data_IF_894085551017
#
_entry.id   IF_894085551017
#
_cell.length_a   1.000
_cell.length_b   1.000
_cell.length_c   1.000
_cell.angle_alpha   90.00
_cell.angle_beta   90.00
_cell.angle_gamma   90.00
#
_symmetry.space_group_name_H-M   'P 1'
#
loop_
_entity.id
_entity.type
_entity.pdbx_description
1 polymer ?
#
# COMPACT_ATOMS: atom_id res chain seq x y z
N UNK A 1 70.17 5.16 -31.72
CA UNK A 1 68.65 5.18 -31.51
C UNK A 1 67.31 4.52 -30.84
N UNK A 2 67.42 3.58 -32.42
CA UNK A 2 66.21 2.49 -32.44
C UNK A 2 66.75 1.47 -31.56
N UNK A 3 67.98 1.45 -31.58
CA UNK A 3 67.96 -0.10 -30.28
C UNK A 3 67.55 0.77 -28.87
N UNK A 4 68.28 1.55 -28.67
CA UNK A 4 67.69 2.04 -27.21
C UNK A 4 66.09 2.35 -27.14
N UNK A 5 65.35 2.39 -27.83
CA UNK A 5 64.12 2.24 -27.96
C UNK A 5 63.32 1.03 -27.68
N UNK A 6 64.01 -0.08 -28.75
CA UNK A 6 63.58 -1.73 -28.57
C UNK A 6 64.40 -2.17 -26.71
N UNK A 7 65.08 -1.67 -26.50
CA UNK A 7 65.64 -2.15 -25.49
C UNK A 7 65.01 -1.62 -23.88
N UNK A 8 63.69 -0.15 -24.10
CA UNK A 8 63.12 0.41 -23.15
C UNK A 8 61.56 -0.40 -23.19
N UNK A 9 61.75 -0.64 -24.54
CA UNK A 9 60.07 -1.35 -24.34
C UNK A 9 59.76 -3.11 -24.23
N UNK A 10 61.48 -3.58 -24.10
CA UNK A 10 61.35 -4.72 -23.67
C UNK A 10 61.92 -5.15 -22.45
N UNK A 11 62.49 -3.98 -21.54
CA UNK A 11 62.17 -3.68 -20.07
C UNK A 11 60.82 -3.32 -19.62
N UNK A 12 60.24 -2.40 -20.11
CA UNK A 12 58.44 -2.83 -20.25
C UNK A 12 57.92 -3.37 -19.89
N UNK A 13 58.21 -4.42 -21.30
CA UNK A 13 57.24 -5.89 -21.09
C UNK A 13 57.91 -6.82 -20.26
N UNK A 14 59.45 -6.79 -19.91
CA UNK A 14 59.83 -7.95 -18.93
C UNK A 14 59.19 -7.19 -17.35
N UNK A 15 58.42 -6.35 -17.35
CA UNK A 15 58.36 -5.64 -16.20
C UNK A 15 56.41 -6.05 -16.11
N UNK A 16 56.03 -5.92 -16.86
CA UNK A 16 54.61 -6.44 -17.15
C UNK A 16 54.55 -8.00 -17.11
N UNK A 17 55.20 -8.88 -17.72
CA UNK A 17 55.83 -10.42 -17.09
C UNK A 17 55.81 -10.43 -16.19
N UNK A 18 56.68 -10.19 -15.49
CA UNK A 18 56.47 -10.01 -13.91
C UNK A 18 55.45 -9.64 -12.88
N UNK A 19 54.81 -8.62 -13.35
CA UNK A 19 53.65 -8.51 -13.09
C UNK A 19 52.73 -8.92 -13.00
N UNK A 20 52.09 -9.70 -13.59
CA UNK A 20 51.58 -10.82 -14.49
C UNK A 20 51.10 -11.72 -13.37
N UNK A 21 52.87 -12.43 -13.27
CA UNK A 21 52.95 -13.55 -12.34
C UNK A 21 52.78 -13.48 -11.34
N UNK A 22 53.08 -12.01 -10.63
CA UNK A 22 52.29 -12.17 -9.35
C UNK A 22 50.90 -11.89 -9.24
N UNK A 23 50.39 -11.88 -9.77
CA UNK A 23 48.74 -11.80 -9.96
C UNK A 23 48.46 -13.37 -9.96
N UNK A 24 47.18 -13.41 -8.26
CA UNK A 24 46.57 -14.33 -8.43
C UNK A 24 44.92 -14.29 -9.05
N UNK A 25 44.71 -14.60 -10.01
CA UNK A 25 43.07 -14.37 -10.55
C UNK A 25 42.65 -14.99 -9.95
N UNK A 26 41.97 -14.49 -9.12
CA UNK A 26 40.47 -14.31 -8.00
C UNK A 26 38.98 -13.90 -8.52
N UNK A 27 38.07 -14.98 -8.97
CA UNK A 27 36.70 -14.61 -8.75
C UNK A 27 36.18 -14.00 -7.78
N UNK A 28 35.69 -12.92 -7.19
CA UNK A 28 35.13 -12.77 -5.94
C UNK A 28 34.16 -13.49 -5.41
N UNK A 29 34.46 -14.16 -4.37
CA UNK A 29 33.40 -15.05 -3.51
C UNK A 29 32.05 -14.37 -4.07
N UNK A 30 31.06 -14.76 -5.26
CA UNK A 30 29.88 -14.37 -4.67
C UNK A 30 29.46 -15.01 -3.67
N UNK A 31 28.70 -13.73 -2.74
CA UNK A 31 28.26 -13.74 -1.15
C UNK A 31 28.04 -15.32 -0.15
N UNK A 32 27.77 -16.74 -1.10
CA UNK A 32 27.29 -17.64 -0.69
C UNK A 32 28.21 -19.02 -0.69
N UNK A 33 29.32 -18.93 -1.04
CA UNK A 33 29.68 -19.67 -1.10
C UNK A 33 30.62 -20.41 -0.12
N UNK A 34 29.67 -21.43 0.53
CA UNK A 34 30.24 -22.52 1.41
C UNK A 34 30.29 -23.57 0.98
N UNK A 35 29.34 -23.76 -0.36
CA UNK A 35 28.88 -25.09 -0.75
C UNK A 35 29.10 -25.52 -2.52
N UNK A 36 29.85 -24.86 -2.62
CA UNK A 36 30.14 -25.39 -4.51
C UNK A 36 32.40 -25.84 -4.51
N UNK A 37 32.36 -26.56 -4.33
CA UNK A 37 33.79 -27.18 -4.19
C UNK A 37 34.36 -27.11 -5.43
N UNK A 38 34.43 -25.90 -6.30
CA UNK A 38 35.13 -25.61 -7.17
C UNK A 38 36.62 -25.44 -7.22
N UNK A 39 37.66 -26.12 -7.59
CA UNK A 39 38.38 -26.44 -7.70
C UNK A 39 40.02 -25.07 -7.61
N UNK A 40 40.50 -24.44 -6.72
CA UNK A 40 41.40 -23.15 -6.65
C UNK A 40 42.15 -23.62 -7.67
N UNK A 41 41.68 -21.78 -8.74
CA UNK A 41 43.09 -21.74 -9.85
C UNK A 41 44.16 -22.30 -9.22
N UNK A 42 45.53 -22.59 -9.72
CA UNK A 42 46.86 -23.09 -9.53
C UNK A 42 46.79 -21.28 -9.50
N UNK A 43 47.98 -21.05 -8.98
CA UNK A 43 48.82 -19.44 -8.88
C UNK A 43 49.52 -19.67 -10.35
N UNK A 44 49.32 -18.41 -11.10
CA UNK A 44 49.70 -18.09 -12.16
C UNK A 44 51.44 -18.18 -12.13
N UNK A 45 51.88 -17.74 -11.03
CA UNK A 45 53.29 -18.16 -10.72
C UNK A 45 54.06 -19.92 -10.89
N UNK A 46 52.70 -20.73 -10.62
CA UNK A 46 52.89 -22.29 -11.35
C UNK A 46 52.86 -22.49 -13.13
N UNK A 47 52.12 -21.89 -13.40
CA UNK A 47 51.42 -22.14 -14.70
C UNK A 47 52.45 -21.15 -16.27
N UNK A 48 52.91 -19.99 -15.14
CA UNK A 48 54.04 -19.45 -16.50
C UNK A 48 55.71 -19.62 -15.56
N UNK A 49 56.12 -19.86 -17.08
CA UNK A 49 57.66 -19.72 -15.97
C UNK A 49 58.39 -18.43 -15.86
N UNK A 50 59.44 -18.76 -14.69
CA UNK A 50 60.11 -17.12 -14.22
C UNK A 50 60.89 -17.14 -15.35
N UNK A 51 60.81 -15.41 -14.92
CA UNK A 51 61.67 -15.15 -15.98
C UNK A 51 63.69 -15.15 -16.34
N UNK A 52 63.92 -16.51 -15.32
CA UNK A 52 65.08 -16.99 -15.16
C UNK A 52 64.90 -17.97 -15.94
N UNK A 53 64.14 -18.47 -15.58
CA UNK A 53 63.87 -20.03 -16.40
C UNK A 53 63.68 -19.68 -17.97
N UNK A 54 62.73 -18.80 -18.67
CA UNK A 54 62.90 -18.50 -19.27
C UNK A 54 64.11 -17.63 -20.46
N UNK A 55 65.07 -16.86 -19.57
CA UNK A 55 66.42 -16.72 -20.04
C UNK A 55 67.32 -17.88 -20.35
N UNK A 56 67.33 -18.71 -18.71
CA UNK A 56 68.33 -19.70 -19.26
C UNK A 56 68.07 -20.81 -20.28
N UNK A 57 66.52 -20.79 -20.60
CA UNK A 57 66.09 -22.10 -21.59
C UNK A 57 66.47 -21.49 -22.75
N UNK A 58 67.34 -19.98 -23.34
CA UNK A 58 67.52 -19.96 -24.59
C UNK A 58 68.85 -20.01 -24.84
N UNK A 59 69.98 -20.54 -25.55
CA UNK A 59 71.05 -20.63 -26.58
C UNK A 59 71.09 -19.86 -27.02
N UNK A 60 72.35 -19.60 -26.79
CA UNK A 60 73.05 -18.55 -27.80
C UNK A 60 73.25 -19.46 -29.65
N UNK A 61 73.50 -20.46 -29.50
CA UNK A 61 73.48 -21.29 -30.41
C UNK A 61 72.03 -21.52 -31.02
N UNK A 62 70.70 -21.77 -30.16
CA UNK A 62 69.94 -21.54 -31.08
C UNK A 62 69.24 -20.09 -31.85
N UNK A 63 69.89 -18.70 -31.47
CA UNK A 63 69.25 -17.44 -31.80
C UNK A 63 70.49 -17.64 -32.82
N UNK A 64 71.76 -17.79 -32.89
CA UNK A 64 72.65 -17.34 -33.53
C UNK A 64 73.03 -18.79 -34.13
N UNK A 65 72.54 -19.24 -35.23
CA UNK A 65 73.27 -20.46 -36.06
C UNK A 65 74.51 -20.36 -36.27
N UNK A 66 75.50 -20.98 -35.61
CA UNK A 66 77.38 -20.68 -35.94
C UNK A 66 77.15 -21.33 -37.41
N UNK A 67 77.53 -19.70 -37.81
CA UNK A 67 77.62 -19.45 -39.19
C UNK A 67 78.40 -21.09 -40.20
N UNK A 68 76.91 -21.83 -41.08
CA UNK A 68 77.43 -23.35 -41.23
C UNK A 68 78.52 -23.03 -42.06
N UNK A 69 80.19 -23.81 -41.61
CA UNK A 69 81.51 -24.03 -42.42
C UNK A 69 80.58 -24.20 -43.58
N UNK A 70 80.79 -24.08 -44.57
CA UNK A 70 80.04 -24.01 -46.08
C UNK A 70 81.44 -25.76 -46.02
N UNK A 71 80.63 -27.02 -45.15
CA UNK A 71 81.13 -28.03 -45.51
C UNK A 71 79.76 -28.19 -47.20
N UNK A 72 80.47 -27.87 -47.78
CA UNK A 72 79.92 -29.06 -49.61
C UNK A 72 78.98 -29.43 -49.88
N UNK A 73 78.11 -28.38 -50.21
CA UNK A 73 77.43 -28.33 -51.25
C UNK A 73 77.47 -29.63 -52.14
N UNK A 74 76.95 -30.82 -51.82
CA UNK A 74 76.85 -31.56 -53.03
C UNK A 74 75.64 -32.72 -52.82
N UNK A 75 74.25 -32.45 -52.65
CA UNK A 75 73.13 -33.12 -53.02
C UNK A 75 72.26 -32.74 -52.65
N UNK A 76 71.91 -31.88 -53.83
CA UNK A 76 71.14 -31.36 -54.92
C UNK A 76 70.46 -31.65 -55.89
N UNK A 77 70.60 -33.37 -56.16
CA UNK A 77 69.80 -33.64 -57.44
C UNK A 77 68.58 -34.68 -56.44
N UNK A 78 67.69 -34.61 -57.28
CA UNK A 78 66.65 -35.89 -57.46
C UNK A 78 65.26 -35.67 -56.41
N UNK A 79 64.02 -35.56 -57.06
CA UNK A 79 62.45 -36.06 -56.74
C UNK A 79 61.99 -34.79 -56.69
N UNK A 80 61.64 -34.15 -57.24
CA UNK A 80 60.23 -35.23 -58.42
C UNK A 80 58.75 -35.52 -58.20
N UNK A 81 57.52 -34.82 -58.21
CA UNK A 81 56.32 -35.17 -58.65
C UNK A 81 55.33 -34.20 -58.01
N UNK A 82 54.78 -33.48 -58.89
CA UNK A 82 53.36 -34.06 -59.78
C UNK A 82 52.15 -33.98 -58.54
N UNK A 83 51.25 -33.24 -59.13
CA UNK A 83 49.61 -33.89 -58.78
C UNK A 83 49.26 -33.10 -57.53
N UNK A 84 47.91 -32.27 -57.87
CA UNK A 84 47.12 -32.00 -58.66
C UNK A 84 46.19 -31.16 -58.55
N UNK A 85 45.60 -30.02 -59.60
CA UNK A 85 44.40 -29.55 -59.47
C UNK A 85 43.20 -30.40 -59.00
N UNK A 86 42.70 -29.66 -58.10
CA UNK A 86 41.11 -30.16 -58.01
C UNK A 86 40.42 -29.07 -57.89
N UNK A 87 39.52 -28.73 -58.60
CA UNK A 87 38.09 -27.73 -58.42
C UNK A 87 37.17 -28.67 -58.10
N UNK A 88 36.03 -28.21 -57.19
CA UNK A 88 35.10 -28.60 -56.83
C UNK A 88 34.43 -27.95 -56.30
N UNK A 89 33.05 -27.73 -57.60
CA UNK A 89 31.63 -26.80 -56.64
C UNK A 89 30.88 -27.59 -55.95
N UNK A 90 30.03 -26.50 -55.72
CA UNK A 90 28.90 -27.07 -55.59
C UNK A 90 27.96 -27.60 -54.19
N UNK A 91 27.39 -26.95 -53.47
CA UNK A 91 26.14 -27.16 -52.83
C UNK A 91 25.48 -28.43 -51.80
N UNK A 92 24.86 -28.11 -50.57
CA UNK A 92 23.60 -28.11 -51.18
C UNK A 92 22.88 -27.55 -49.81
N UNK A 93 21.49 -27.35 -49.94
CA UNK A 93 20.61 -27.00 -48.86
C UNK A 93 20.18 -27.70 -48.30
N UNK A 94 19.55 -26.99 -46.77
CA UNK A 94 18.38 -27.65 -46.21
C UNK A 94 18.34 -27.02 -44.85
N UNK A 95 17.45 -26.27 -44.42
CA UNK A 95 15.95 -26.59 -44.07
C UNK A 95 15.50 -25.94 -43.28
N UNK A 96 14.00 -24.96 -43.49
CA UNK A 96 13.10 -24.64 -42.56
C UNK A 96 12.98 -24.32 -41.51
N UNK A 97 12.35 -22.95 -41.53
CA UNK A 97 10.49 -23.03 -40.72
C UNK A 97 10.31 -22.36 -40.95
N UNK A 98 8.63 -22.27 -41.06
CA UNK A 98 7.82 -21.59 -41.19
C UNK A 98 7.02 -21.35 -39.87
N UNK A 99 7.02 -19.85 -39.71
CA UNK A 99 5.56 -19.65 -39.11
C UNK A 99 5.18 -18.33 -39.26
N UNK A 100 3.77 -18.65 -39.53
CA UNK A 100 2.74 -17.52 -39.92
C UNK A 100 1.78 -16.76 -38.87
N UNK A 101 1.64 -15.45 -38.69
CA UNK A 101 0.78 -14.91 -37.89
C UNK A 101 0.66 -14.93 -36.63
N UNK A 102 0.74 -13.45 -35.69
CA UNK A 102 -0.54 -13.16 -35.14
C UNK A 102 -0.35 -11.43 -34.71
N UNK A 103 -1.01 -10.39 -35.14
CA UNK A 103 -2.05 -9.67 -34.80
C UNK A 103 -1.76 -8.87 -33.39
N UNK A 104 -1.49 -7.82 -33.36
CA UNK A 104 -2.07 -6.23 -32.22
C UNK A 104 -0.87 -5.53 -32.78
N UNK A 105 -1.38 -4.40 -32.85
CA UNK A 105 -1.99 -3.39 -31.94
C UNK A 105 -2.99 -2.35 -32.22
N UNK A 106 -4.06 -2.10 -31.85
CA UNK A 106 -4.92 -1.07 -32.21
C UNK A 106 -4.18 0.04 -30.81
N UNK A 107 -4.16 1.83 -31.57
CA UNK A 107 -3.77 2.64 -31.05
C UNK A 107 -4.87 3.76 -31.47
N UNK A 108 -4.94 4.48 -30.25
CA UNK A 108 -6.06 5.74 -29.90
C UNK A 108 -7.56 5.58 -30.45
N UNK A 109 -8.50 5.85 -29.47
CA UNK A 109 -8.96 6.84 -29.00
C UNK A 109 -9.70 6.20 -27.40
N UNK A 110 -9.96 6.83 -26.52
CA UNK A 110 -11.11 7.89 -26.27
C UNK A 110 -10.67 8.98 -25.40
N UNK A 111 -10.48 10.05 -25.70
CA UNK A 111 -10.46 11.30 -24.55
C UNK A 111 -11.65 12.28 -24.02
N UNK A 112 -12.20 11.06 -23.17
CA UNK A 112 -13.28 11.69 -22.10
C UNK A 112 -12.74 12.86 -20.75
N UNK A 113 -13.46 13.84 -21.20
CA UNK A 113 -13.19 14.77 -20.06
C UNK A 113 -14.00 15.70 -20.38
N UNK A 114 -15.44 15.06 -19.44
CA UNK A 114 -15.61 15.85 -18.00
C UNK A 114 -16.22 17.19 -17.81
N UNK A 115 -17.82 16.73 -17.96
CA UNK A 115 -18.81 17.74 -17.43
C UNK A 115 -17.69 19.23 -16.58
N UNK A 116 -17.66 19.95 -17.46
CA UNK A 116 -17.68 21.51 -16.47
C UNK A 116 -18.68 21.98 -16.26
N UNK A 117 -19.10 21.67 -14.60
CA UNK A 117 -20.26 22.21 -14.39
C UNK A 117 -19.62 22.67 -12.96
N UNK A 118 -18.75 24.56 -12.65
CA UNK A 118 -18.37 24.97 -11.48
C UNK A 118 -19.25 26.14 -11.44
N UNK A 119 -20.53 25.97 -10.49
CA UNK A 119 -21.44 27.33 -10.05
C UNK A 119 -20.54 27.87 -8.51
N UNK A 120 -19.97 28.69 -9.03
CA UNK A 120 -19.09 29.57 -8.13
C UNK A 120 -20.31 30.54 -7.31
N UNK A 121 -21.19 30.05 -6.18
CA UNK A 121 -21.69 30.96 -5.51
C UNK A 121 -20.74 31.39 -3.96
N UNK A 122 -20.20 32.69 -3.73
CA UNK A 122 -19.41 32.54 -2.75
C UNK A 122 -20.15 33.82 -2.26
N UNK A 123 -20.46 33.10 -0.61
CA UNK A 123 -21.83 34.07 0.09
C UNK A 123 -20.77 33.75 1.50
N UNK A 124 -20.10 35.34 2.39
CA UNK A 124 -20.38 34.88 3.64
C UNK A 124 -19.38 34.10 4.52
N UNK A 125 -18.69 34.65 5.04
CA UNK A 125 -18.12 35.07 6.64
C UNK A 125 -19.21 35.09 7.53
N UNK A 126 -19.08 35.47 8.84
CA UNK A 126 -18.07 34.93 9.93
C UNK A 126 -17.98 33.46 11.10
N UNK A 127 -16.72 33.64 11.23
CA UNK A 127 -16.28 33.27 12.45
C UNK A 127 -17.21 33.94 13.55
N UNK A 128 -16.97 33.87 15.31
CA UNK A 128 -16.09 32.25 15.87
C UNK A 128 -17.00 31.50 17.16
N UNK A 129 -15.86 30.86 17.37
CA UNK A 129 -16.24 30.52 18.72
C UNK A 129 -15.46 29.68 19.37
N UNK A 130 -14.39 29.75 21.00
CA UNK A 130 -13.03 29.58 21.06
C UNK A 130 -13.79 28.46 22.31
N UNK A 131 -12.74 27.79 22.20
CA UNK A 131 -11.95 26.64 23.86
C UNK A 131 -11.31 25.80 23.27
N UNK A 132 -9.94 25.78 23.73
CA UNK A 132 -9.43 25.43 24.64
C UNK A 132 -9.31 24.09 25.25
N UNK A 133 -8.23 23.26 25.05
CA UNK A 133 -8.36 22.31 26.16
C UNK A 133 -6.87 21.47 25.61
N UNK A 134 -5.65 21.72 26.54
CA UNK A 134 -4.41 21.56 26.68
C UNK A 134 -4.24 19.79 26.33
N UNK A 135 -2.94 19.82 25.34
CA UNK A 135 -1.74 18.76 25.43
C UNK A 135 -0.82 18.67 26.65
N UNK A 136 -0.71 17.44 27.23
CA UNK A 136 0.81 17.56 27.31
C UNK A 136 1.45 16.59 26.74
N UNK A 137 2.75 16.86 25.80
CA UNK A 137 3.82 16.15 25.67
C UNK A 137 4.45 16.03 26.80
N UNK A 138 4.84 14.15 26.99
CA UNK A 138 6.27 13.84 27.13
C UNK A 138 6.40 12.18 26.60
N UNK A 139 7.22 11.64 26.21
CA UNK A 139 8.40 11.95 26.66
C UNK A 139 10.09 11.44 25.58
N UNK A 140 11.04 11.87 25.85
CA UNK A 140 12.01 11.95 25.22
C UNK A 140 12.61 10.74 25.94
N UNK A 141 13.19 9.93 24.57
CA UNK A 141 14.70 8.76 24.97
C UNK A 141 15.55 9.07 23.56
N UNK A 142 16.43 9.93 24.17
CA UNK A 142 17.70 9.56 23.69
C UNK A 142 18.07 8.22 23.22
N UNK A 143 18.95 7.63 22.29
CA UNK A 143 19.94 6.32 22.54
C UNK A 143 20.93 7.12 21.29
N UNK A 144 21.55 7.75 21.53
CA UNK A 144 23.31 8.68 20.96
C UNK A 144 23.85 7.47 21.03
N UNK A 145 24.27 6.28 20.42
CA UNK A 145 25.53 5.68 20.32
C UNK A 145 26.83 5.88 20.03
N UNK A 146 27.58 6.29 20.75
CA UNK A 146 29.00 7.19 19.93
C UNK A 146 29.54 6.11 19.73
N UNK A 147 30.15 5.74 18.69
CA UNK A 147 31.38 5.28 18.37
C UNK A 147 32.20 5.91 17.60
N UNK A 148 33.68 5.92 18.15
CA UNK A 148 34.84 6.11 17.77
C UNK A 148 35.51 6.62 16.46
N UNK A 149 36.06 7.76 16.61
CA UNK A 149 36.70 8.27 14.95
C UNK A 149 38.39 7.65 16.21
N UNK A 150 38.78 6.73 15.74
CA UNK A 150 40.35 6.93 15.60
C UNK A 150 41.48 7.70 14.95
N UNK A 151 42.18 8.87 15.46
CA UNK A 151 43.23 9.48 14.27
C UNK A 151 44.18 8.33 14.23
N UNK A 152 44.74 7.97 13.41
CA UNK A 152 46.24 8.04 12.83
C UNK A 152 47.51 9.01 13.50
N UNK A 153 48.52 8.38 14.22
CA UNK A 153 49.19 9.38 14.40
C UNK A 153 50.41 9.13 13.47
N UNK A 154 51.24 10.53 13.13
CA UNK A 154 52.05 10.31 12.00
C UNK A 154 53.72 9.64 12.66
N UNK A 155 54.29 8.94 12.68
CA UNK A 155 56.01 8.51 12.92
C UNK A 155 56.40 8.71 11.83
N UNK A 156 57.66 9.71 11.72
CA UNK A 156 58.94 9.79 11.10
C UNK A 156 59.39 8.29 11.66
N UNK A 157 60.20 7.81 10.98
CA UNK A 157 61.69 7.21 10.52
C UNK A 157 62.48 6.89 9.90
N UNK A 158 63.94 7.87 9.94
CA UNK A 158 64.62 7.71 8.76
C UNK A 158 65.47 6.55 9.07
N UNK A 159 65.46 5.97 7.71
CA UNK A 159 66.35 4.45 7.97
C UNK A 159 66.98 4.90 6.37
N UNK A 160 68.85 5.19 6.55
CA UNK A 160 69.32 5.37 5.16
C UNK A 160 69.67 3.42 4.98
N UNK A 161 69.95 3.36 3.18
CA UNK A 161 71.13 2.54 2.89
C UNK A 161 71.93 1.72 3.38
N UNK A 162 71.60 0.54 2.68
CA UNK A 162 72.64 -0.60 1.95
C UNK A 162 71.78 -1.36 1.04
N UNK A 163 72.58 -1.68 -0.26
CA UNK A 163 72.18 -1.60 -1.84
C UNK A 163 72.92 -2.90 -1.91
N UNK A 164 71.87 -3.69 -1.83
CA UNK A 164 72.91 -5.63 -2.13
C UNK A 164 71.56 -5.89 -2.76
N UNK A 165 72.30 -6.37 -4.27
CA UNK A 165 71.67 -7.36 -5.17
C UNK A 165 71.17 -8.33 -4.91
N UNK A 166 70.46 -8.58 -4.37
CA UNK A 166 69.39 -9.80 -3.74
C UNK A 166 68.91 -10.01 -4.89
N UNK A 167 68.71 -11.28 -4.77
CA UNK A 167 67.62 -12.11 -5.90
C UNK A 167 66.07 -11.70 -5.37
N UNK A 168 65.53 -10.65 -6.18
CA UNK A 168 64.58 -10.09 -6.09
C UNK A 168 62.91 -10.62 -5.82
N UNK A 169 63.30 -12.10 -6.05
CA UNK A 169 61.54 -12.72 -6.58
C UNK A 169 61.02 -13.49 -4.87
N UNK A 170 61.72 -12.95 -3.97
CA UNK A 170 60.98 -13.78 -2.73
C UNK A 170 59.83 -13.10 -2.06
N UNK A 171 59.67 -11.96 -1.54
CA UNK A 171 58.75 -10.94 -0.95
C UNK A 171 57.86 -9.97 -2.18
N UNK A 172 57.20 -10.65 -2.89
CA UNK A 172 56.02 -10.35 -3.77
C UNK A 172 54.96 -10.13 -3.19
N UNK A 173 54.09 -9.53 -2.48
CA UNK A 173 52.73 -9.61 -2.11
C UNK A 173 52.02 -9.82 -3.72
N UNK A 174 51.31 -11.28 -3.52
CA UNK A 174 50.20 -11.56 -4.19
C UNK A 174 48.94 -9.96 -4.29
N UNK A 175 49.20 -9.74 -5.79
CA UNK A 175 48.19 -8.78 -5.34
C UNK A 175 46.50 -9.35 -6.75
N UNK A 176 45.69 -9.10 -5.65
CA UNK A 176 44.24 -9.89 -6.23
C UNK A 176 44.48 -9.25 -7.95
N UNK A 177 44.10 -9.67 -8.63
CA UNK A 177 43.31 -9.12 -10.00
C UNK A 177 42.01 -10.22 -10.43
N UNK A 178 41.38 -9.28 -10.94
CA UNK A 178 40.66 -9.99 -11.90
C UNK A 178 40.68 -10.86 -13.02
N UNK A 179 40.25 -11.90 -13.46
CA UNK A 179 40.71 -13.05 -14.22
C UNK A 179 40.51 -12.57 -15.72
N UNK A 180 39.91 -11.20 -15.94
CA UNK A 180 39.40 -10.26 -17.18
C UNK A 180 40.83 -9.05 -17.22
N UNK A 181 41.39 -9.10 -15.97
CA UNK A 181 42.35 -8.00 -15.96
C UNK A 181 43.48 -8.72 -16.60
N UNK A 182 43.99 -9.70 -15.68
CA UNK A 182 45.15 -10.43 -16.08
C UNK A 182 45.32 -10.96 -17.53
N UNK A 183 43.83 -11.23 -18.26
CA UNK A 183 43.75 -11.61 -19.59
C UNK A 183 43.88 -10.53 -20.62
N UNK A 184 43.66 -9.53 -19.81
CA UNK A 184 43.76 -7.77 -21.04
C UNK A 184 45.61 -7.72 -20.79
N UNK A 185 45.90 -8.04 -19.60
CA UNK A 185 47.27 -7.75 -19.72
C UNK A 185 48.18 -8.65 -20.77
N UNK A 186 47.66 -10.18 -20.75
CA UNK A 186 48.67 -10.75 -21.29
C UNK A 186 48.15 -10.77 -22.78
N UNK A 187 46.85 -10.03 -23.37
CA UNK A 187 46.63 -9.50 -24.77
C UNK A 187 47.71 -8.28 -24.83
N UNK A 188 48.02 -7.74 -23.75
CA UNK A 188 48.47 -6.60 -24.20
C UNK A 188 49.78 -6.47 -24.25
N UNK A 189 50.46 -7.96 -23.67
CA UNK A 189 51.77 -8.17 -24.00
C UNK A 189 52.20 -9.29 -25.02
N UNK A 190 51.34 -10.11 -25.28
CA UNK A 190 51.18 -10.38 -26.87
C UNK A 190 51.45 -9.29 -28.19
N UNK A 191 50.44 -8.58 -28.00
CA UNK A 191 50.63 -7.24 -29.02
C UNK A 191 52.06 -6.34 -29.37
N UNK A 192 52.39 -6.12 -27.84
CA UNK A 192 53.94 -5.94 -27.68
C UNK A 192 54.87 -6.57 -28.23
N UNK A 193 54.91 -8.11 -28.10
CA UNK A 193 55.86 -8.47 -28.37
C UNK A 193 56.08 -8.90 -30.07
N UNK A 194 54.31 -9.15 -30.69
CA UNK A 194 54.56 -9.22 -31.65
C UNK A 194 54.52 -7.66 -32.69
N UNK A 195 54.69 -6.33 -31.93
CA UNK A 195 54.88 -5.47 -32.43
C UNK A 195 56.55 -5.20 -33.13
N UNK A 196 57.15 -5.77 -31.56
CA UNK A 196 58.74 -5.50 -31.69
C UNK A 196 59.47 -6.68 -32.98
N UNK A 197 58.72 -7.79 -33.21
CA UNK A 197 59.21 -8.66 -34.38
C UNK A 197 60.28 -8.13 -35.01
N UNK A 198 59.89 -7.12 -35.90
CA UNK A 198 60.12 -6.43 -37.46
C UNK A 198 61.40 -5.94 -37.30
N UNK A 199 61.66 -5.00 -36.01
CA UNK A 199 62.29 -4.88 -35.44
C UNK A 199 63.75 -5.20 -35.22
N UNK A 200 63.64 -6.49 -34.51
CA UNK A 200 64.47 -7.65 -33.77
C UNK A 200 64.69 -7.92 -35.04
N UNK A 201 64.16 -8.84 -36.18
CA UNK A 201 64.56 -9.11 -37.43
C UNK A 201 65.58 -8.22 -38.50
N UNK A 202 65.21 -6.77 -38.22
CA UNK A 202 66.33 -5.95 -38.84
C UNK A 202 67.32 -5.68 -38.05
N UNK A 203 67.40 -6.15 -37.03
CA UNK A 203 68.86 -6.20 -35.54
C UNK A 203 69.38 -7.57 -36.32
N UNK A 204 69.14 -8.66 -36.20
CA UNK A 204 69.66 -10.26 -36.16
C UNK A 204 70.30 -10.28 -37.90
N UNK A 205 69.18 -9.07 -38.74
CA UNK A 205 70.50 -9.52 -39.83
C UNK A 205 71.24 -8.29 -39.94
N UNK A 206 71.24 -7.22 -39.55
CA UNK A 206 72.91 -6.18 -39.31
C UNK A 206 73.80 -7.04 -38.92
N UNK A 207 73.52 -8.00 -37.65
CA UNK A 207 74.44 -9.04 -36.84
C UNK A 207 75.32 -9.62 -38.28
N UNK A 208 75.00 -9.98 -39.31
CA UNK A 208 75.29 -10.62 -40.26
C UNK A 208 75.63 -10.01 -41.39
N UNK A 209 75.52 -8.52 -40.94
CA UNK A 209 75.92 -7.35 -42.37
C UNK A 209 77.64 -7.59 -41.52
N UNK A 210 78.05 -7.99 -42.70
CA UNK A 210 79.98 -7.96 -43.24
C UNK A 210 80.11 -6.48 -43.49
N UNK A 211 81.13 -5.84 -43.56
CA UNK A 211 81.88 -5.11 -44.37
C UNK A 211 82.78 -5.58 -45.07
N UNK A 212 82.24 -4.96 -46.46
CA UNK A 212 82.37 -5.37 -47.93
C UNK A 212 84.18 -5.10 -47.83
N UNK A 213 84.60 -4.68 -47.51
CA UNK A 213 85.85 -4.40 -47.60
C UNK A 213 86.91 -5.00 -46.40
N UNK A 214 86.91 -5.13 -45.38
CA UNK A 214 87.60 -6.14 -44.17
C UNK A 214 86.70 -7.08 -43.59
N UNK A 215 85.90 -8.06 -44.55
CA UNK A 215 85.05 -8.71 -44.43
C UNK A 215 84.61 -8.97 -42.54
N UNK A 216 85.09 -8.20 -41.93
CA UNK A 216 84.85 -8.12 -40.35
C UNK A 216 83.24 -8.07 -39.91
N UNK A 217 82.65 -8.04 -39.30
CA UNK A 217 81.30 -7.52 -39.01
C UNK A 217 81.58 -5.94 -38.76
N UNK A 218 80.31 -5.87 -39.31
CA UNK A 218 79.96 -4.06 -39.66
C UNK A 218 79.74 -3.40 -38.17
N UNK A 219 79.40 -4.33 -37.40
CA UNK A 219 79.15 -3.39 -35.80
C UNK A 219 80.14 -3.82 -35.21
N UNK A 220 80.55 -2.82 -33.63
CA UNK A 220 81.71 -3.14 -33.01
C UNK A 220 81.28 -3.93 -31.86
N UNK A 221 82.15 -4.40 -30.87
CA UNK A 221 81.54 -5.63 -30.42
C UNK A 221 80.99 -5.71 -29.05
N UNK A 222 81.04 -4.13 -28.82
CA UNK A 222 79.71 -3.59 -27.91
C UNK A 222 78.24 -3.49 -28.33
N UNK A 223 78.30 -3.37 -29.60
CA UNK A 223 77.45 -3.10 -30.36
C UNK A 223 76.52 -4.62 -30.21
N UNK A 224 77.06 -5.75 -30.72
CA UNK A 224 76.92 -6.87 -31.30
C UNK A 224 76.50 -7.40 -29.97
N UNK A 225 77.16 -7.56 -28.44
CA UNK A 225 76.50 -8.27 -27.26
C UNK A 225 75.14 -7.07 -26.94
N UNK A 226 75.29 -5.79 -27.41
CA UNK A 226 74.27 -5.30 -26.88
C UNK A 226 72.94 -5.59 -28.08
N UNK A 227 73.00 -5.96 -28.94
CA UNK A 227 72.09 -6.37 -30.04
C UNK A 227 71.75 -8.16 -29.60
N UNK A 228 72.53 -8.53 -29.26
CA UNK A 228 72.74 -10.12 -28.82
C UNK A 228 71.77 -10.07 -27.45
N UNK A 229 71.87 -9.92 -26.25
CA UNK A 229 71.57 -9.56 -25.33
C UNK A 229 69.78 -9.05 -25.54
N UNK A 230 69.62 -8.07 -26.19
CA UNK A 230 67.96 -7.46 -27.11
C UNK A 230 67.08 -8.39 -27.42
N UNK A 231 67.88 -9.46 -28.37
CA UNK A 231 67.38 -10.85 -28.68
C UNK A 231 67.22 -11.90 -28.23
N UNK A 232 67.82 -11.99 -27.20
CA UNK A 232 67.81 -13.03 -26.19
C UNK A 232 66.45 -12.56 -25.40
N UNK A 233 66.49 -11.18 -24.44
CA UNK A 233 65.45 -11.13 -24.01
C UNK A 233 64.24 -11.27 -24.78
N UNK A 234 63.95 -10.81 -26.01
CA UNK A 234 63.07 -10.80 -27.09
C UNK A 234 62.55 -12.47 -27.04
N UNK A 235 63.33 -13.11 -27.51
CA UNK A 235 63.43 -14.56 -27.40
C UNK A 235 62.79 -15.68 -26.50
N UNK A 236 63.44 -14.99 -24.88
CA UNK A 236 62.54 -15.50 -23.95
C UNK A 236 61.51 -14.97 -23.65
N UNK A 237 61.02 -13.68 -23.94
CA UNK A 237 59.38 -13.37 -24.00
C UNK A 237 58.56 -13.70 -24.86
N UNK A 238 58.97 -14.37 -26.10
CA UNK A 238 58.37 -15.22 -27.23
C UNK A 238 57.97 -15.92 -26.93
N UNK A 239 59.07 -16.98 -26.46
CA UNK A 239 59.16 -18.24 -25.83
C UNK A 239 57.85 -18.48 -24.57
N UNK A 240 57.80 -17.21 -23.66
CA UNK A 240 56.67 -16.93 -22.29
C UNK A 240 55.23 -16.89 -22.94
N UNK A 241 55.11 -15.70 -24.08
CA UNK A 241 54.29 -15.74 -24.49
C UNK A 241 53.16 -16.68 -25.37
N UNK A 242 53.73 -17.44 -25.98
CA UNK A 242 53.66 -18.53 -26.78
C UNK A 242 53.21 -19.66 -25.78
N UNK A 243 54.05 -19.54 -24.57
CA UNK A 243 53.83 -20.68 -23.42
C UNK A 243 52.51 -20.46 -22.85
N UNK A 244 51.81 -19.06 -22.76
CA UNK A 244 50.64 -18.82 -22.62
C UNK A 244 49.77 -18.58 -23.09
N UNK A 245 49.80 -18.60 -24.29
CA UNK A 245 48.83 -19.04 -25.40
C UNK A 245 48.49 -19.89 -26.50
N UNK A 246 49.62 -20.44 -26.77
CA UNK A 246 49.55 -21.56 -27.75
C UNK A 246 49.62 -23.46 -26.93
N UNK A 247 48.67 -24.34 -27.55
CA UNK A 247 48.77 -25.55 -26.62
C UNK A 247 49.88 -26.09 -26.86
N UNK A 248 50.78 -26.55 -25.82
CA UNK A 248 51.43 -27.20 -26.02
C UNK A 248 51.52 -28.91 -26.54
N UNK A 249 52.11 -29.19 -27.23
CA UNK A 249 51.76 -30.63 -27.96
C UNK A 249 51.66 -31.54 -27.36
N UNK A 250 52.17 -31.49 -26.02
CA UNK A 250 51.93 -32.30 -24.89
C UNK A 250 50.48 -32.82 -24.40
N UNK A 251 49.86 -32.01 -25.29
CA UNK A 251 48.47 -32.88 -25.16
C UNK A 251 47.23 -32.59 -23.74
N UNK A 252 48.17 -32.15 -22.72
CA UNK A 252 47.49 -32.57 -21.23
C UNK A 252 47.63 -30.67 -20.60
N UNK A 253 48.37 -30.01 -21.48
CA UNK A 253 48.11 -28.33 -20.76
C UNK A 253 47.14 -27.17 -20.90
N UNK A 254 46.46 -27.36 -21.14
CA UNK A 254 45.08 -26.64 -21.61
C UNK A 254 46.41 -24.92 -21.11
N UNK A 255 46.20 -24.22 -22.46
CA UNK A 255 46.78 -23.18 -22.63
C UNK A 255 45.99 -22.37 -21.21
N UNK A 256 46.89 -21.41 -20.40
CA UNK A 256 46.35 -20.24 -19.41
C UNK A 256 45.62 -19.25 -20.01
N UNK A 257 45.43 -18.58 -21.34
CA UNK A 257 44.57 -17.82 -21.93
C UNK A 257 43.41 -18.66 -22.24
N UNK A 258 43.36 -19.35 -22.96
CA UNK A 258 41.83 -20.19 -22.69
C UNK A 258 41.32 -20.91 -21.45
N UNK A 259 41.89 -21.02 -20.83
CA UNK A 259 41.48 -21.72 -19.13
C UNK A 259 40.88 -20.61 -19.10
N UNK A 260 41.47 -19.66 -18.59
CA UNK A 260 40.79 -17.94 -18.27
C UNK A 260 39.54 -17.80 -19.19
N UNK A 261 39.58 -17.41 -20.17
CA UNK A 261 38.74 -17.04 -21.31
C UNK A 261 37.53 -18.02 -20.91
N UNK A 262 37.85 -19.73 -21.10
CA UNK A 262 36.56 -20.70 -20.75
C UNK A 262 36.09 -20.34 -18.50
N UNK A 263 37.10 -19.80 -18.09
CA UNK A 263 36.31 -19.63 -16.66
C UNK A 263 35.56 -18.23 -16.60
N UNK A 264 35.71 -17.12 -17.34
CA UNK A 264 35.35 -16.02 -17.09
C UNK A 264 34.55 -16.60 -17.93
N UNK A 265 34.15 -17.32 -19.20
CA UNK A 265 32.69 -17.30 -19.87
C UNK A 265 32.02 -18.28 -18.68
N UNK A 266 32.48 -19.13 -18.19
CA UNK A 266 31.46 -20.47 -17.72
C UNK A 266 30.84 -19.51 -16.29
N UNK A 267 31.85 -18.49 -15.13
CA UNK A 267 31.13 -17.56 -14.71
C UNK A 267 29.92 -16.94 -14.91
N UNK A 268 30.15 -16.13 -16.09
CA UNK A 268 29.39 -15.28 -16.52
C UNK A 268 28.12 -15.36 -16.60
N UNK A 269 27.89 -16.89 -17.74
CA UNK A 269 26.89 -18.20 -17.22
C UNK A 269 26.41 -18.53 -16.46
N UNK A 270 26.80 -18.54 -15.27
CA UNK A 270 26.49 -19.21 -13.81
C UNK A 270 25.91 -18.17 -13.41
N UNK A 271 26.48 -16.93 -12.97
CA UNK A 271 25.82 -15.39 -13.06
C UNK A 271 24.55 -14.97 -13.32
N UNK A 272 24.36 -15.24 -14.84
CA UNK A 272 23.34 -14.59 -15.75
C UNK A 272 22.21 -16.11 -15.00
N UNK A 273 22.68 -16.82 -15.06
CA UNK A 273 21.53 -18.04 -14.57
C UNK A 273 21.04 -17.89 -13.04
N UNK A 274 22.06 -18.07 -12.37
CA UNK A 274 21.45 -17.07 -11.03
C UNK A 274 20.59 -16.01 -11.17
N UNK A 275 20.95 -15.14 -11.69
CA UNK A 275 20.14 -13.87 -12.17
C UNK A 275 18.84 -14.01 -12.53
N UNK A 276 18.50 -14.88 -13.85
CA UNK A 276 17.18 -15.00 -14.40
C UNK A 276 16.35 -16.36 -13.15
N UNK A 277 17.03 -17.29 -12.42
CA UNK A 277 16.39 -17.44 -11.67
C UNK A 277 15.93 -16.88 -10.01
N UNK A 278 16.82 -15.93 -9.53
CA UNK A 278 15.90 -15.02 -8.72
C UNK A 278 15.13 -13.81 -9.35
N UNK A 279 15.03 -13.64 -10.92
CA UNK A 279 14.00 -12.50 -11.46
C UNK A 279 12.60 -13.66 -11.82
N UNK A 280 13.05 -14.59 -12.16
CA UNK A 280 11.56 -16.15 -12.54
C UNK A 280 11.50 -16.15 -10.62
N UNK A 281 11.95 -16.20 -9.72
CA UNK A 281 11.29 -16.35 -8.36
C UNK A 281 10.62 -15.46 -7.87
N UNK A 282 11.40 -14.33 -8.22
CA UNK A 282 10.42 -12.67 -8.19
C UNK A 282 9.02 -12.56 -8.52
N UNK A 283 9.12 -12.82 -9.70
CA UNK A 283 7.46 -12.53 -10.16
C UNK A 283 6.46 -13.24 -9.71
N UNK A 284 6.80 -14.87 -9.40
CA UNK A 284 6.20 -16.48 -9.02
C UNK A 284 6.01 -15.39 -7.19
N UNK A 285 6.06 -14.99 -7.12
CA UNK A 285 6.34 -14.56 -5.40
C UNK A 285 5.26 -13.63 -5.70
N UNK A 286 5.47 -12.43 -6.81
CA UNK A 286 4.95 -11.36 -6.87
C UNK A 286 3.29 -11.74 -7.35
N UNK A 287 3.31 -12.83 -8.25
CA UNK A 287 2.08 -13.18 -8.92
C UNK A 287 0.91 -13.89 -7.53
N UNK A 288 1.65 -14.48 -6.82
CA UNK A 288 0.99 -15.19 -5.17
C UNK A 288 0.52 -14.03 -4.41
N UNK A 289 1.10 -13.14 -4.37
CA UNK A 289 0.96 -12.04 -3.41
C UNK A 289 -0.40 -10.98 -4.14
N UNK A 290 -0.01 -10.95 -5.47
CA UNK A 290 -1.42 -10.63 -5.96
C UNK A 290 -2.81 -11.50 -6.24
N UNK A 291 -2.27 -12.46 -5.97
CA UNK A 291 -3.41 -13.75 -5.91
C UNK A 291 -4.30 -13.73 -4.71
N UNK A 292 -3.47 -13.81 -3.26
CA UNK A 292 -3.87 -13.80 -2.04
C UNK A 292 -4.32 -12.11 -1.94
N UNK A 293 -3.80 -11.34 -2.04
CA UNK A 293 -4.82 -9.75 -2.36
C UNK A 293 -5.97 -9.19 -2.59
N UNK A 294 -6.53 -10.11 -4.21
CA UNK A 294 -7.62 -10.42 -4.77
C UNK A 294 -8.63 -11.56 -3.86
N UNK A 295 -8.32 -12.62 -3.37
CA UNK A 295 -8.73 -12.92 -2.72
C UNK A 295 -9.07 -12.59 -1.21
N UNK A 296 -8.83 -11.84 -0.62
CA UNK A 296 -8.84 -10.79 0.73
C UNK A 296 -9.89 -10.21 0.48
N UNK A 297 -9.56 -9.14 -0.43
CA UNK A 297 -10.73 -8.26 -0.87
C UNK A 297 -12.26 -8.77 -1.73
N UNK A 298 -11.93 -9.44 -2.04
CA UNK A 298 -13.46 -10.39 -2.39
C UNK A 298 -13.92 -10.88 -0.96
N UNK A 299 -13.52 -11.96 -0.01
CA UNK A 299 -13.09 -11.85 1.35
C UNK A 299 -14.05 -10.27 2.25
N UNK A 300 -13.32 -9.42 1.65
CA UNK A 300 -13.55 -8.61 2.04
C UNK A 300 -15.05 -7.57 1.96
N UNK A 301 -15.52 -7.93 0.74
CA UNK A 301 -16.71 -7.46 0.09
C UNK A 301 -17.55 -8.40 0.34
N UNK A 302 -17.69 -9.30 0.53
CA UNK A 302 -18.42 -10.63 0.70
C UNK A 302 -18.73 -9.76 2.49
N UNK A 303 -18.11 -9.84 3.15
CA UNK A 303 -18.39 -9.32 4.78
C UNK A 303 -18.91 -8.39 5.52
N UNK A 304 -18.77 -7.11 4.20
CA UNK A 304 -19.52 -5.87 3.98
C UNK A 304 -21.01 -6.11 3.31
N UNK A 305 -21.13 -6.89 2.02
CA UNK A 305 -22.34 -7.23 2.19
C UNK A 305 -23.13 -7.94 2.58
N UNK A 306 -22.94 -8.52 3.89
CA UNK A 306 -23.64 -9.73 4.81
C UNK A 306 -23.80 -8.52 6.00
N UNK A 307 -23.32 -7.62 6.48
CA UNK A 307 -23.08 -6.44 7.20
C UNK A 307 -24.01 -5.37 7.07
N UNK A 308 -24.28 -5.13 5.88
CA UNK A 308 -24.67 -3.85 5.09
C UNK A 308 -26.24 -4.82 4.95
N UNK A 309 -26.75 -6.10 4.45
CA UNK A 309 -27.99 -7.16 4.88
C UNK A 309 -28.75 -7.02 6.32
N UNK A 310 -27.44 -7.09 7.29
CA UNK A 310 -27.63 -7.24 9.06
C UNK A 310 -28.07 -5.74 9.24
N UNK A 311 -27.82 -4.96 8.92
CA UNK A 311 -28.47 -3.52 9.23
C UNK A 311 -29.70 -2.89 8.33
N UNK A 312 -29.92 -3.64 7.76
CA UNK A 312 -31.10 -3.29 6.52
C UNK A 312 -32.15 -3.88 7.38
N UNK A 313 -32.17 -5.16 8.21
CA UNK A 313 -33.09 -6.09 8.24
C UNK A 313 -33.23 -5.15 9.97
N UNK A 314 -32.41 -4.94 10.81
CA UNK A 314 -32.18 -4.22 11.85
C UNK A 314 -33.11 -3.34 11.91
N UNK A 315 -32.84 -2.23 10.91
CA UNK A 315 -33.46 -0.80 10.67
C UNK A 315 -35.10 -1.25 10.40
N UNK A 316 -35.61 -2.22 9.42
CA UNK A 316 -36.83 -2.80 9.30
C UNK A 316 -37.36 -3.12 10.81
N UNK A 317 -36.96 -4.16 11.49
CA UNK A 317 -37.61 -4.34 12.62
C UNK A 317 -37.59 -3.35 13.64
N UNK A 318 -36.94 -2.36 14.03
CA UNK A 318 -36.87 -1.10 14.77
C UNK A 318 -38.23 -0.39 13.71
N UNK A 319 -38.51 0.07 12.65
CA UNK A 319 -39.48 0.46 12.28
C UNK A 319 -40.90 0.28 12.38
N UNK A 320 -40.55 -1.99 12.60
CA UNK A 320 -41.95 -1.97 12.46
C UNK A 320 -42.33 -2.10 13.82
N UNK A 321 -41.41 -2.01 14.87
CA UNK A 321 -41.85 -1.84 16.27
C UNK A 321 -42.45 -0.80 16.36
N UNK A 322 -41.44 0.37 15.73
CA UNK A 322 -41.91 2.18 16.48
C UNK A 322 -43.75 1.93 15.57
N UNK A 323 -43.78 1.16 14.33
CA UNK A 323 -45.19 1.03 13.84
C UNK A 323 -46.02 1.20 15.22
N UNK A 324 -46.15 -0.49 15.26
CA UNK A 324 -46.94 -1.51 16.17
C UNK A 324 -47.10 -0.29 17.47
N UNK A 325 -45.80 0.53 17.82
CA UNK A 325 -46.40 1.15 19.45
C UNK A 325 -47.15 2.03 19.07
N UNK A 326 -46.59 2.89 17.87
CA UNK A 326 -48.17 3.96 17.39
C UNK A 326 -49.28 3.14 17.43
N UNK A 327 -49.60 2.43 16.61
CA UNK A 327 -50.89 1.54 16.73
C UNK A 327 -51.41 1.35 18.37
N UNK A 328 -50.98 0.57 18.85
CA UNK A 328 -51.05 0.67 20.61
C UNK A 328 -51.63 1.55 21.39
N UNK A 329 -50.82 2.57 20.90
CA UNK A 329 -51.37 4.30 21.63
C UNK A 329 -52.65 4.33 20.99
N UNK A 330 -52.70 4.80 20.11
CA UNK A 330 -54.20 4.91 19.09
C UNK A 330 -54.95 3.97 19.51
N UNK A 331 -54.92 2.70 20.31
CA UNK A 331 -56.33 1.68 19.98
C UNK A 331 -56.12 2.32 21.40
N UNK A 332 -55.14 2.37 22.04
CA UNK A 332 -55.40 2.64 24.05
C UNK A 332 -56.50 3.93 24.04
N UNK A 333 -55.97 5.37 23.43
CA UNK A 333 -56.81 6.02 23.76
C UNK A 333 -58.01 5.85 22.94
N UNK A 334 -58.25 5.12 21.93
CA UNK A 334 -59.49 4.72 21.55
C UNK A 334 -60.79 3.91 22.22
N UNK A 335 -60.00 3.21 23.16
CA UNK A 335 -60.70 2.29 24.25
C UNK A 335 -61.38 3.63 25.35
N UNK A 336 -60.19 4.31 25.77
CA UNK A 336 -60.33 4.79 26.16
C UNK A 336 -61.52 6.39 26.12
N UNK A 337 -61.57 6.71 25.02
CA UNK A 337 -62.53 7.72 24.77
C UNK A 337 -63.66 6.64 24.30
N UNK A 338 -64.26 5.54 23.86
CA UNK A 338 -65.25 4.27 24.03
C UNK A 338 -65.81 4.79 25.31
N UNK A 339 -64.80 4.08 26.41
CA UNK A 339 -65.36 3.94 27.68
C UNK A 339 -65.95 5.43 28.16
N UNK A 340 -65.07 6.13 28.34
CA UNK A 340 -65.91 7.69 28.54
C UNK A 340 -67.30 7.90 28.25
N UNK A 341 -67.66 8.02 26.77
CA UNK A 341 -69.11 8.03 25.68
C UNK A 341 -70.14 6.63 26.82
N UNK A 342 -69.16 5.75 26.75
CA UNK A 342 -70.33 4.57 27.96
C UNK A 342 -70.57 5.80 28.94
N UNK A 343 -69.83 5.66 29.62
CA UNK A 343 -69.94 6.76 31.45
C UNK A 343 -71.03 7.52 30.96
N UNK A 344 -70.82 8.28 30.04
CA UNK A 344 -71.85 9.95 29.72
C UNK A 344 -73.23 9.10 28.87
N UNK A 345 -73.22 8.17 28.59
CA UNK A 345 -74.56 7.79 28.27
C UNK A 345 -75.43 6.71 29.19
N UNK A 346 -74.54 6.05 30.25
CA UNK A 346 -75.27 5.67 31.72
C UNK A 346 -75.71 6.64 32.18
N UNK A 347 -74.62 7.72 32.45
CA UNK A 347 -75.28 9.10 33.24
C UNK A 347 -76.63 10.11 32.62
N UNK A 348 -77.04 9.65 31.67
CA UNK A 348 -77.88 10.29 30.89
C UNK A 348 -79.00 9.21 31.35
N UNK A 349 -79.22 8.23 30.56
CA UNK A 349 -79.71 6.83 31.38
C UNK A 349 -80.33 7.08 32.56
N UNK A 350 -79.94 7.23 33.38
CA UNK A 350 -80.26 7.45 34.99
C UNK A 350 -81.72 8.46 35.18
N UNK A 351 -81.61 9.13 34.15
CA UNK A 351 -82.80 10.37 33.86
C UNK A 351 -83.39 10.37 33.03
N UNK A 352 -84.67 9.18 32.98
CA UNK A 352 -85.39 9.43 32.22
C UNK A 352 -86.57 10.60 31.60
N UNK A 353 -86.98 11.06 32.53
CA UNK A 353 -88.00 12.13 32.75
C UNK A 353 -87.24 13.80 33.02
N UNK A 354 -87.44 14.44 31.70
CA UNK A 354 -86.70 16.11 31.64
C UNK A 354 -87.83 17.25 32.31
N UNK A 355 -87.47 18.12 32.64
CA UNK A 355 -88.30 19.18 32.79
C UNK A 355 -88.81 18.70 34.96
N UNK A 356 -89.97 19.69 35.35
CA UNK A 356 -90.04 19.93 36.56
C UNK A 356 -89.99 18.77 37.76
N UNK A 357 -90.90 17.84 36.79
CA UNK A 357 -91.00 16.47 37.22
C UNK A 357 -89.78 15.52 37.47
N UNK A 358 -89.10 15.72 36.67
CA UNK A 358 -87.36 15.14 36.29
C UNK A 358 -86.58 15.58 37.69
N UNK A 359 -86.50 16.59 37.73
CA UNK A 359 -85.88 17.67 38.89
C UNK A 359 -86.65 17.21 40.11
N UNK A 360 -87.54 17.48 40.66
CA UNK A 360 -87.72 16.39 41.58
C UNK A 360 -87.78 15.55 42.36
N UNK A 361 -88.01 14.56 40.91
CA UNK A 361 -87.09 12.71 41.58
C UNK A 361 -85.60 12.85 41.61
N UNK A 362 -84.70 13.94 41.38
CA UNK A 362 -83.73 13.38 41.41
C UNK A 362 -82.80 14.24 42.91
N UNK A 363 -84.00 15.10 42.78
CA UNK A 363 -83.89 15.84 44.21
C UNK A 363 -84.44 15.24 45.26
N UNK A 364 -85.62 14.02 45.18
CA UNK A 364 -85.87 12.52 46.06
C UNK A 364 -84.78 11.70 46.24
N UNK A 365 -84.06 11.09 45.44
CA UNK A 365 -83.24 10.58 45.37
C UNK A 365 -82.18 10.92 46.24
N UNK A 366 -81.82 12.16 45.59
CA UNK A 366 -80.21 13.13 46.48
C UNK A 366 -80.50 13.27 48.03
N UNK A 367 -82.06 13.61 48.62
CA UNK A 367 -82.86 13.46 49.93
C UNK A 367 -82.57 11.94 50.45
N UNK A 368 -83.09 10.83 49.88
CA UNK A 368 -82.82 9.41 50.08
C UNK A 368 -81.19 9.19 50.35
N UNK A 369 -80.56 9.65 49.58
CA UNK A 369 -79.22 9.18 49.50
C UNK A 369 -78.15 10.48 50.58
N UNK A 370 -78.26 11.16 51.39
CA UNK A 370 -78.21 11.79 52.51
C UNK A 370 -79.15 12.07 53.77
N UNK A 371 -79.79 11.12 53.57
CA UNK A 371 -80.62 11.28 54.72
C UNK A 371 -79.95 11.36 55.93
N UNK A 372 -78.83 10.77 55.95
CA UNK A 372 -77.71 10.98 57.61
C UNK A 372 -77.07 12.08 57.50
N UNK A 373 -76.43 12.95 56.23
CA UNK A 373 -76.29 14.11 56.13
C UNK A 373 -76.65 15.13 55.63
N UNK A 374 -77.43 15.71 56.60
CA UNK A 374 -78.75 17.03 56.23
C UNK A 374 -77.86 18.23 55.72
N UNK A 375 -76.55 18.50 56.17
CA UNK A 375 -75.74 19.67 55.81
C UNK A 375 -75.25 19.76 55.06
N UNK A 376 -74.62 18.00 54.24
CA UNK A 376 -74.95 17.87 52.58
C UNK A 376 -75.30 17.78 51.92
N UNK A 377 -76.21 17.87 52.26
CA UNK A 377 -78.34 18.09 51.34
C UNK A 377 -78.09 19.76 51.42
N UNK A 378 -78.15 20.25 52.28
CA UNK A 378 -78.15 21.68 52.26
C UNK A 378 -77.56 22.35 51.59
N UNK A 379 -76.38 22.09 51.54
CA UNK A 379 -74.92 22.42 50.92
C UNK A 379 -75.07 22.46 49.34
N UNK A 380 -75.88 21.23 48.69
CA UNK A 380 -75.95 21.04 47.34
C UNK A 380 -77.24 21.62 46.86
N UNK A 381 -78.22 22.19 47.62
CA UNK A 381 -79.05 22.62 47.23
C UNK A 381 -78.58 23.59 47.29
N UNK A 382 -78.45 24.38 47.96
CA UNK A 382 -78.64 26.04 48.00
C UNK A 382 -76.76 26.20 46.99
N UNK A 383 -76.26 25.65 46.65
CA UNK A 383 -74.73 25.44 45.01
C UNK A 383 -75.78 25.45 43.98
N UNK A 384 -76.90 24.74 43.68
CA UNK A 384 -77.78 24.17 42.63
C UNK A 384 -78.58 25.37 42.46
N UNK A 385 -78.93 26.09 43.82
CA UNK A 385 -79.79 27.39 43.56
C UNK A 385 -79.26 28.34 43.22
N UNK A 386 -77.92 28.53 44.05
CA UNK A 386 -76.80 30.13 43.16
C UNK A 386 -76.76 29.84 41.95
N UNK A 387 -76.42 28.36 41.44
CA UNK A 387 -76.42 28.37 39.94
C UNK A 387 -77.47 28.41 39.48
N UNK A 388 -78.50 28.31 39.38
CA UNK A 388 -80.07 28.62 38.33
C UNK A 388 -80.09 30.06 38.25
N UNK A 389 -80.19 30.91 40.04
CA UNK A 389 -80.21 31.99 40.06
C UNK A 389 -79.43 33.04 39.26
N UNK A 390 -77.89 32.58 39.13
CA UNK A 390 -77.16 33.47 38.62
C UNK A 390 -77.64 33.25 36.79
N UNK A 391 -77.95 32.06 36.36
CA UNK A 391 -78.13 31.65 34.80
C UNK A 391 -79.88 32.55 34.69
N UNK A 392 -80.67 32.24 35.36
CA UNK A 392 -81.87 33.09 35.59
C UNK A 392 -81.71 34.67 35.27
N UNK A 393 -80.97 35.37 36.13
CA UNK A 393 -80.62 36.35 36.41
C UNK A 393 -79.56 37.08 35.00
N UNK A 394 -79.30 36.35 34.30
CA UNK A 394 -78.15 36.82 33.51
C UNK A 394 -78.23 35.45 31.64
N UNK A 395 -79.32 34.99 31.57
CA UNK A 395 -79.33 34.24 30.43
C UNK A 395 -78.33 34.22 29.82
N UNK A 396 -77.96 35.54 28.89
CA UNK A 396 -76.65 35.68 28.16
C UNK A 396 -75.57 35.25 28.07
N UNK A 397 -75.10 35.06 29.23
CA UNK A 397 -73.97 35.07 29.79
C UNK A 397 -73.51 33.43 30.21
N UNK A 398 -72.74 32.99 28.98
CA UNK A 398 -72.20 31.77 28.22
C UNK A 398 -72.23 30.84 29.67
N UNK A 399 -70.93 31.74 30.50
CA UNK A 399 -69.78 31.44 31.43
C UNK A 399 -70.89 30.71 33.16
N UNK A 400 -72.24 31.25 33.10
CA UNK A 400 -73.19 30.38 34.23
C UNK A 400 -73.80 29.35 33.32
N UNK A 401 -74.07 28.93 32.28
CA UNK A 401 -74.16 27.73 31.47
C UNK A 401 -73.28 27.24 31.25
N UNK A 402 -72.11 27.24 31.17
CA UNK A 402 -70.90 25.93 31.40
C UNK A 402 -70.43 25.81 32.30
N UNK A 403 -70.85 24.43 33.29
CA UNK A 403 -70.40 23.60 34.16
C UNK A 403 -69.37 22.62 34.02
N UNK A 404 -68.13 23.42 34.22
CA UNK A 404 -67.01 21.84 34.29
C UNK A 404 -67.44 20.95 35.83
N UNK A 405 -67.34 19.78 34.91
CA UNK A 405 -67.43 18.17 35.93
C UNK A 405 -66.58 18.10 36.50
N UNK A 406 -64.93 18.76 36.55
CA UNK A 406 -64.04 18.35 36.84
C UNK A 406 -63.87 19.39 37.84
N UNK A 407 -64.77 20.85 37.90
CA UNK A 407 -64.68 21.82 38.95
C UNK A 407 -64.83 21.11 40.46
N UNK A 408 -63.08 22.04 41.19
CA UNK A 408 -63.29 21.06 42.44
C UNK A 408 -64.73 21.53 43.23
N UNK A 409 -65.34 22.67 43.19
CA UNK A 409 -66.16 23.38 44.06
C UNK A 409 -67.34 22.42 43.27
N UNK A 410 -67.97 22.31 42.39
CA UNK A 410 -68.66 21.15 41.60
C UNK A 410 -68.84 20.30 41.88
N UNK A 411 -67.48 19.45 42.12
CA UNK A 411 -67.79 17.83 42.79
C UNK A 411 -67.72 17.95 44.28
N UNK A 412 -67.36 18.82 45.07
CA UNK A 412 -67.51 19.21 46.54
C UNK A 412 -68.96 19.04 46.74
N UNK A 413 -69.55 20.29 46.13
CA UNK A 413 -71.19 20.70 46.53
C UNK A 413 -71.98 20.03 46.16
N UNK A 414 -71.72 19.30 44.48
CA UNK A 414 -73.22 18.82 44.04
C UNK A 414 -72.84 17.53 43.01
N UNK A 415 -71.16 17.51 42.40
CA UNK A 415 -70.93 16.27 41.62
C UNK A 415 -70.35 15.29 42.29
N UNK A 416 -70.43 14.81 43.59
CA UNK A 416 -70.27 13.81 43.96
C UNK A 416 -71.82 13.38 44.79
N UNK A 417 -72.32 13.78 44.94
CA UNK A 417 -74.01 13.56 45.57
C UNK A 417 -74.49 12.89 44.56
N UNK A 418 -75.79 11.70 44.42
CA UNK A 418 -76.44 11.30 44.29
C UNK A 418 -77.44 12.20 43.31
N UNK A 419 -78.28 12.14 42.58
CA UNK A 419 -79.00 13.12 42.09
C UNK A 419 -78.64 14.24 41.71
N UNK A 420 -77.24 14.60 42.24
CA UNK A 420 -76.81 16.43 41.91
C UNK A 420 -76.69 16.11 40.85
N UNK A 421 -75.72 15.81 39.80
CA UNK A 421 -75.53 15.77 38.04
C UNK A 421 -77.07 15.42 37.55
N UNK A 422 -77.75 14.68 37.75
CA UNK A 422 -78.81 13.94 36.99
C UNK A 422 -80.02 15.42 37.20
N UNK A 423 -79.62 16.44 38.45
CA UNK A 423 -80.58 17.50 38.52
C UNK A 423 -80.25 18.27 37.23
N UNK A 424 -79.13 18.71 36.98
CA UNK A 424 -79.22 19.29 35.86
C UNK A 424 -79.11 18.88 34.23
N UNK A 425 -79.07 17.65 34.14
CA UNK A 425 -79.32 16.90 33.19
C UNK A 425 -81.41 16.71 33.29
N UNK A 426 -81.58 16.48 33.77
CA UNK A 426 -83.19 17.11 34.13
C UNK A 426 -83.86 18.19 33.67
N UNK A 427 -82.86 19.09 34.08
CA UNK A 427 -82.97 20.91 33.92
C UNK A 427 -82.86 21.35 32.35
N UNK A 428 -82.38 19.68 31.65
CA UNK A 428 -81.82 20.05 30.42
C UNK A 428 -80.45 20.56 29.68
N UNK A 429 -79.58 20.42 30.51
CA UNK A 429 -77.89 20.70 30.19
C UNK A 429 -77.52 19.19 29.43
N UNK A 430 -77.07 19.22 28.60
CA UNK A 430 -76.19 18.48 28.00
C UNK A 430 -74.43 18.18 28.48
N UNK A 431 -74.06 16.91 28.03
CA UNK A 431 -72.73 16.58 28.22
C UNK A 431 -71.96 17.06 27.34
N UNK A 432 -71.34 17.68 27.42
CA UNK A 432 -70.05 17.81 26.17
C UNK A 432 -69.01 17.95 26.77
N UNK A 433 -67.92 18.15 25.58
CA UNK A 433 -66.61 18.20 25.65
C UNK A 433 -66.24 19.35 25.13
N UNK A 434 -65.67 20.58 25.78
CA UNK A 434 -65.07 21.43 26.13
C UNK A 434 -63.82 21.54 26.02
N UNK A 435 -63.03 22.09 24.76
CA UNK A 435 -61.38 21.77 25.23
C UNK A 435 -61.10 20.67 25.69
N UNK A 436 -61.60 18.97 25.60
CA UNK A 436 -61.22 18.13 26.21
C UNK A 436 -61.73 17.59 27.35
N UNK A 437 -62.44 19.07 28.13
CA UNK A 437 -63.19 19.26 29.43
C UNK A 437 -64.23 18.21 29.16
N UNK A 438 -64.97 17.69 30.27
CA UNK A 438 -66.14 17.35 30.47
C UNK A 438 -66.98 17.91 31.22
N UNK A 439 -68.07 19.47 30.31
CA UNK A 439 -68.89 20.12 30.51
C UNK A 439 -70.60 19.89 30.91
N UNK A 440 -71.03 19.97 31.79
CA UNK A 440 -72.85 20.30 31.46
C UNK A 440 -72.81 21.32 30.76
N UNK A 441 -73.97 22.02 29.24
CA UNK A 441 -73.93 22.91 28.97
C UNK A 441 -75.35 22.96 28.67
N UNK A 442 -75.69 23.72 28.86
CA UNK A 442 -77.35 24.38 28.60
C UNK A 442 -77.21 25.62 27.32
N UNK A 443 -77.20 24.69 25.89
CA UNK A 443 -77.09 25.26 24.86
C UNK A 443 -78.55 26.41 24.99
N UNK A 444 -78.50 27.28 24.63
CA UNK A 444 -79.47 28.43 24.01
C UNK A 444 -79.76 28.55 22.63
N UNK A 445 -81.34 28.56 22.68
CA UNK A 445 -82.24 28.04 21.06
C UNK A 445 -81.83 29.31 20.77
N UNK A 446 -81.37 29.58 19.29
CA UNK A 446 -80.91 30.56 18.75
C UNK A 446 -82.10 31.70 18.92
N UNK A 447 -82.30 32.49 19.17
CA UNK A 447 -83.30 33.74 19.34
C UNK A 447 -84.22 34.36 18.17
N UNK A 448 -83.03 34.10 17.38
CA UNK A 448 -83.62 34.83 15.93
C UNK A 448 -84.76 33.72 15.01
N UNK A 449 -84.23 32.24 15.27
CA UNK A 449 -84.97 31.31 14.46
C UNK A 449 -86.18 30.68 15.46
N UNK A 450 -85.80 30.39 17.27
CA UNK A 450 -86.33 30.01 17.75
C UNK A 450 -86.74 30.65 18.74
N UNK A 451 -87.92 31.78 18.99
CA UNK A 451 -87.88 32.16 20.07
C UNK A 451 -89.10 31.45 21.06
N UNK A 452 -89.65 30.72 20.48
CA UNK A 452 -90.48 30.03 21.33
C UNK A 452 -90.14 28.76 22.20
N UNK A 453 -88.75 28.42 21.85
CA UNK A 453 -87.60 27.13 22.49
C UNK A 453 -86.94 28.10 23.22
N UNK A 454 -86.86 29.16 22.79
CA UNK A 454 -85.95 30.09 24.10
C UNK A 454 -86.67 30.30 24.94
N UNK A 455 -88.12 30.86 24.87
CA UNK A 455 -89.53 31.17 25.71
C UNK A 455 -89.12 29.84 26.63
N UNK A 456 -89.43 28.40 26.37
CA UNK A 456 -89.51 27.04 26.89
C UNK A 456 -88.30 26.85 27.62
N UNK A 457 -87.03 27.20 27.14
CA UNK A 457 -85.74 26.67 27.65
C UNK A 457 -86.18 27.66 29.00
N UNK A 458 -85.94 29.15 29.08
CA UNK A 458 -85.82 30.15 30.30
C UNK A 458 -87.20 29.57 30.66
N UNK A 459 -88.18 29.47 30.92
CA UNK A 459 -88.97 29.85 31.62
C UNK A 459 -89.01 27.99 32.27
N UNK A 460 -88.41 26.79 31.57
CA UNK A 460 -87.66 25.38 32.50
C UNK A 460 -86.53 25.99 32.94
N UNK A 461 -85.68 26.55 32.88
CA UNK A 461 -84.81 27.31 34.27
C UNK A 461 -85.53 28.16 35.65
N UNK A 462 -86.14 28.66 35.22
CA UNK A 462 -87.38 29.48 36.36
C UNK A 462 -87.54 28.50 36.70
N UNK A 463 -88.84 27.58 36.37
CA UNK A 463 -89.15 26.27 37.27
C UNK A 463 -88.39 25.49 37.66
N UNK A 464 -87.40 25.33 37.48
CA UNK A 464 -86.32 24.41 37.96
C UNK A 464 -85.94 25.19 39.46
N UNK A 465 -85.74 26.50 39.43
CA UNK A 465 -85.15 27.49 40.80
C UNK A 465 -86.39 27.23 41.62
N UNK A 466 -87.96 27.74 41.01
CA UNK A 466 -88.75 27.60 42.31
C UNK A 466 -88.68 26.33 42.45
N UNK A 467 -88.55 25.02 42.00
CA UNK A 467 -88.43 23.97 43.04
C UNK A 467 -87.59 23.80 43.63
N UNK A 468 -86.44 24.38 43.28
CA UNK A 468 -85.72 24.22 44.55
C UNK A 468 -85.62 25.49 45.60
N UNK A 469 -85.79 26.76 45.76
CA UNK A 469 -86.62 27.11 46.61
C UNK A 469 -87.73 26.60 47.44
N UNK A 470 -88.82 25.76 46.68
CA UNK A 470 -89.86 25.06 47.46
C UNK A 470 -89.09 24.06 48.32
N UNK A 471 -88.08 22.96 47.38
CA UNK A 471 -87.46 21.88 48.46
C UNK A 471 -86.34 22.59 49.48
N UNK A 472 -85.32 23.49 49.46
CA UNK A 472 -84.99 24.04 50.60
C UNK A 472 -85.81 24.87 51.71
N UNK A 473 -87.04 24.94 51.18
CA UNK A 473 -87.73 25.47 52.50
C UNK A 473 -88.46 24.03 53.11
N UNK A 474 -87.99 22.62 52.84
CA UNK A 474 -88.72 21.09 53.57
C UNK A 474 -87.84 20.57 53.50
#
# INVERSE_FOLDING_TARGET
MELRKVEQELDRLTLEWKAIRRKQPGFAPVNDAAADGGEPMLPIAAVLPSWKEMMDGIKDEDIFPKPREVAEEEEAMMVGNEAAIDMTNSDDATNNEATATTTTETTEEPAYSEWGMLMGGGGGDPAPITSDEEEPTNDKKSNDSASSMEKPKPTTDTTSVEMDVVDDEKDATIEDSTPQEVLTVLDSLQSGVLALQPKIDKFLAKLYDRDPVTRKPRYGEKAMARVKNVTRIYKALEKGVSIAFEETNDGNTACLAVTLKTRIQQHKEQVNAKTQAIKTQRQLDAERIEHERLLAEQRANEQRLLEEQAKEREQQELATRAQEARLRRVEEEQRALDAEQEANRELLALVPVKGVEGIRMQIDRMREALQDDRAALDTALGSLYTLFDQIVRKPEEVNFRRIRRDHPKFMEDIGRHVGGREVLIAAGFQLEKLDDVPCFISKEPHIESDMDGWSAWFDGLKKTLEVLEEEMIK
#
